data_IF_952203482076
#
_entry.id   IF_952203482076
#
_cell.length_a   1.000
_cell.length_b   1.000
_cell.length_c   1.000
_cell.angle_alpha   90.00
_cell.angle_beta   90.00
_cell.angle_gamma   90.00
#
_symmetry.space_group_name_H-M   'P 1'
#
loop_
_entity.id
_entity.type
_entity.pdbx_description
1 polymer ?
#
# COMPACT_ATOMS: atom_id res chain seq x y z
N UNK A 1 8.13 -6.61 -11.08
CA UNK A 1 8.51 -4.87 -11.62
C UNK A 1 7.54 -4.22 -12.27
N UNK A 2 8.09 -2.78 -11.95
CA UNK A 2 7.25 -1.39 -12.98
C UNK A 2 8.17 -1.42 -14.08
N UNK A 3 7.97 -1.07 -14.98
CA UNK A 3 8.11 -1.11 -16.46
C UNK A 3 9.16 -1.47 -16.50
N UNK A 4 9.65 -3.24 -16.43
CA UNK A 4 10.50 -3.99 -16.43
C UNK A 4 11.47 -3.91 -15.49
N UNK A 5 11.56 -2.82 -14.59
CA UNK A 5 12.66 -2.45 -13.51
C UNK A 5 12.01 -3.30 -12.29
N UNK A 6 12.95 -3.10 -11.57
CA UNK A 6 13.15 -4.03 -10.32
C UNK A 6 13.39 -2.45 -9.18
N UNK A 7 11.83 -1.94 -8.85
CA UNK A 7 11.94 -1.04 -7.78
C UNK A 7 11.70 -1.83 -6.37
N UNK A 8 12.06 -0.70 -5.25
CA UNK A 8 11.57 -0.85 -3.92
C UNK A 8 10.40 0.06 -3.60
N UNK A 9 9.88 -0.43 -2.77
CA UNK A 9 8.20 0.59 -1.92
C UNK A 9 8.32 -0.28 -1.18
N UNK A 10 8.12 1.31 0.32
CA UNK A 10 7.79 1.23 1.06
C UNK A 10 7.11 2.49 1.52
N UNK A 11 5.82 1.94 2.33
CA UNK A 11 4.69 2.81 2.92
C UNK A 11 5.32 3.33 4.39
N UNK A 12 6.11 4.34 4.12
CA UNK A 12 7.08 5.52 5.25
C UNK A 12 5.74 5.94 6.04
N UNK A 13 6.12 6.21 7.14
CA UNK A 13 4.95 7.47 8.00
C UNK A 13 4.57 8.57 7.04
N UNK A 14 5.26 8.88 6.65
CA UNK A 14 4.92 10.22 5.59
C UNK A 14 4.24 8.99 4.49
N UNK A 15 4.48 8.33 3.74
CA UNK A 15 3.55 7.31 2.53
C UNK A 15 2.27 7.42 3.14
N UNK A 16 2.50 6.97 4.27
CA UNK A 16 1.02 6.69 5.49
C UNK A 16 0.03 7.87 5.66
N UNK A 17 0.60 8.71 5.86
CA UNK A 17 0.10 10.49 6.01
C UNK A 17 -0.52 10.68 4.69
N UNK A 18 -0.20 10.71 3.54
CA UNK A 18 -0.30 10.90 2.34
C UNK A 18 -1.58 10.03 1.62
N UNK A 19 -1.56 8.57 2.05
CA UNK A 19 -2.66 7.86 1.87
C UNK A 19 -3.73 8.13 2.57
N UNK A 20 -3.85 8.63 3.70
CA UNK A 20 -4.83 8.91 4.80
C UNK A 20 -5.46 10.33 3.87
N UNK A 21 -4.80 11.18 3.64
CA UNK A 21 -5.09 12.61 3.32
C UNK A 21 -5.66 12.11 1.62
N UNK A 22 -5.47 11.63 0.67
CA UNK A 22 -5.33 10.88 -0.53
C UNK A 22 -7.44 10.39 -0.52
N UNK A 23 -7.02 9.59 0.67
CA UNK A 23 -8.36 9.05 0.77
C UNK A 23 -9.55 9.52 1.87
N UNK A 24 -8.89 10.70 2.44
CA UNK A 24 -9.78 11.03 3.83
C UNK A 24 -10.17 9.88 4.58
N UNK A 25 -9.36 9.42 5.32
CA UNK A 25 -9.20 8.29 6.07
C UNK A 25 -9.08 9.22 7.87
N UNK A 26 -9.78 8.87 8.70
CA UNK A 26 -9.51 9.64 9.88
C UNK A 26 -8.16 8.96 10.85
N UNK A 27 -8.41 8.09 10.21
CA UNK A 27 -7.07 7.63 11.06
C UNK A 27 -6.27 6.21 10.20
N UNK A 28 -5.24 5.64 10.83
CA UNK A 28 -4.82 4.24 9.93
C UNK A 28 -5.45 3.15 10.23
N UNK A 29 -6.08 2.96 10.91
CA UNK A 29 -7.70 2.07 11.23
C UNK A 29 -7.97 2.00 10.32
N UNK A 30 -9.07 3.32 10.28
CA UNK A 30 -9.93 3.10 8.83
C UNK A 30 -9.37 3.23 7.20
N UNK A 31 -8.20 3.57 7.21
CA UNK A 31 -7.32 2.88 6.06
C UNK A 31 -7.05 1.74 5.79
N UNK A 32 -6.80 0.98 6.47
CA UNK A 32 -6.30 -0.54 6.84
C UNK A 32 -7.83 -1.31 6.45
N UNK A 33 -8.86 -0.48 7.41
CA UNK A 33 -10.00 -1.23 6.96
C UNK A 33 -10.71 -0.93 5.32
N UNK A 34 -10.39 0.14 4.60
CA UNK A 34 -10.53 0.62 3.67
C UNK A 34 -10.04 -0.60 2.51
N UNK A 35 -8.75 -0.96 2.97
CA UNK A 35 -8.24 -1.61 2.01
C UNK A 35 -8.79 -2.96 2.11
N UNK A 36 -8.90 -3.31 3.34
CA UNK A 36 -9.43 -4.81 3.70
C UNK A 36 -10.91 -5.31 3.08
N UNK A 37 -11.28 -4.21 2.72
CA UNK A 37 -13.01 -4.28 2.55
C UNK A 37 -12.88 -4.78 0.30
N UNK A 38 -11.67 -4.72 -0.04
CA UNK A 38 -11.44 -5.50 -1.38
C UNK A 38 -12.09 -4.81 -2.15
N UNK A 39 -12.62 -3.49 -1.52
CA UNK A 39 -12.82 -2.16 -3.32
C UNK A 39 -12.16 -1.43 -3.19
N UNK A 40 -10.81 -2.04 -4.06
CA UNK A 40 -10.11 -0.78 -4.49
C UNK A 40 -10.23 -0.68 -5.85
N UNK A 41 -10.74 1.01 -6.52
CA UNK A 41 -10.74 1.44 -7.79
C UNK A 41 -8.84 1.17 -8.43
N UNK A 42 -8.72 1.46 -9.47
CA UNK A 42 -7.78 1.66 -10.58
C UNK A 42 -6.65 3.03 -9.80
N UNK A 43 -7.42 3.89 -9.79
CA UNK A 43 -7.05 5.11 -9.01
C UNK A 43 -6.71 5.05 -7.50
N UNK A 44 -6.80 4.24 -6.58
CA UNK A 44 -6.68 3.34 -5.67
C UNK A 44 -5.40 2.87 -5.29
N UNK A 45 -5.04 1.75 -6.33
CA UNK A 45 -3.91 1.20 -6.25
C UNK A 45 -2.88 1.93 -7.04
N UNK A 46 -3.18 3.36 -8.04
CA UNK A 46 -2.14 4.22 -8.20
C UNK A 46 -1.41 4.84 -7.17
N UNK A 47 -2.23 5.53 -6.49
CA UNK A 47 -2.04 5.95 -4.95
C UNK A 47 -1.34 5.31 -4.04
N UNK A 48 -1.78 4.16 -3.68
CA UNK A 48 -0.70 3.00 -2.70
C UNK A 48 0.51 2.90 -3.85
N UNK A 49 0.78 2.61 -4.71
CA UNK A 49 2.11 2.36 -5.14
C UNK A 49 2.95 3.14 -5.38
N UNK A 50 2.52 4.87 -5.56
CA UNK A 50 2.94 5.68 -5.65
C UNK A 50 3.37 6.22 -4.43
N UNK A 51 2.37 6.30 -3.50
CA UNK A 51 2.91 6.51 -1.95
C UNK A 51 4.17 5.66 -1.43
N UNK A 52 4.06 4.14 -2.17
CA UNK A 52 5.06 3.23 -1.52
C UNK A 52 6.87 3.24 -2.72
N UNK A 53 6.97 4.17 -3.73
CA UNK A 53 7.74 3.77 -4.39
C UNK A 53 8.15 5.16 -3.75
N UNK A 54 7.09 6.80 -3.28
CA UNK A 54 7.57 7.62 -2.72
C UNK A 54 8.36 7.58 -1.14
N UNK A 55 7.33 6.88 -0.58
CA UNK A 55 8.31 6.38 0.97
C UNK A 55 9.60 5.56 0.63
N UNK A 56 10.01 5.05 -0.69
CA UNK A 56 11.41 4.36 -1.07
C UNK A 56 11.93 5.54 -1.64
N UNK A 57 11.70 6.74 -1.40
CA UNK A 57 12.57 7.43 -2.19
C UNK A 57 12.96 7.39 -3.41
N UNK A 58 12.01 7.27 -3.91
CA UNK A 58 11.37 7.54 -5.66
C UNK A 58 11.04 8.57 -5.77
N UNK A 59 11.60 9.06 -6.96
CA UNK A 59 10.87 10.86 -7.30
C UNK A 59 9.77 10.20 -8.29
N UNK A 60 8.87 9.45 -8.02
CA UNK A 60 7.01 9.23 -8.98
C UNK A 60 5.73 10.51 -8.42
N UNK A 61 5.22 10.82 -9.38
CA UNK A 61 4.11 11.21 -9.23
C UNK A 61 3.28 10.43 -9.46
N UNK A 62 1.78 10.34 -9.41
CA UNK A 62 0.92 9.73 -9.72
C UNK A 62 0.16 9.25 -11.08
N UNK A 63 0.52 10.14 -11.75
CA UNK A 63 0.21 10.18 -13.22
C UNK A 63 1.58 9.66 -13.83
N UNK A 64 3.01 9.68 -13.28
CA UNK A 64 4.17 8.74 -13.82
C UNK A 64 3.28 7.22 -13.37
N UNK A 65 3.35 6.93 -11.93
CA UNK A 65 2.38 5.49 -12.10
C UNK A 65 1.42 5.21 -13.00
N UNK A 66 0.41 5.76 -12.88
CA UNK A 66 -0.85 5.53 -14.16
C UNK A 66 -0.62 5.11 -15.64
N UNK A 67 0.92 5.60 -16.21
CA UNK A 67 1.60 4.88 -16.97
C UNK A 67 2.39 3.87 -17.17
N UNK A 68 2.65 3.70 -16.28
CA UNK A 68 4.02 2.14 -16.09
C UNK A 68 2.98 1.37 -16.36
N UNK A 69 3.41 -0.16 -16.81
CA UNK A 69 3.27 -1.24 -16.93
C UNK A 69 3.26 -2.32 -15.91
N UNK A 70 2.92 -2.96 -15.62
CA UNK A 70 3.30 -4.34 -14.86
C UNK A 70 2.71 -5.41 -15.41
N UNK A 71 3.75 -6.13 -15.44
CA UNK A 71 4.03 -8.14 -16.26
C UNK A 71 2.58 -8.32 -15.12
N UNK A 72 1.54 -9.08 -15.68
CA UNK A 72 0.95 -9.66 -15.18
C UNK A 72 -0.95 -8.69 -15.06
N UNK A 73 -0.32 -7.75 -15.62
CA UNK A 73 -1.77 -6.64 -15.68
C UNK A 73 -2.24 -6.15 -14.28
N UNK A 74 -3.34 -6.29 -14.70
CA UNK A 74 -4.20 -5.72 -12.85
C UNK A 74 -4.12 -7.20 -12.09
N UNK A 75 -4.09 -8.10 -11.96
CA UNK A 75 -3.67 -9.59 -11.01
C UNK A 75 -2.21 -8.67 -10.73
N UNK A 76 -1.16 -8.43 -11.56
CA UNK A 76 0.49 -7.73 -10.75
C UNK A 76 0.27 -6.79 -9.93
N UNK A 77 -0.74 -5.65 -10.14
CA UNK A 77 -0.72 -4.81 -9.46
C UNK A 77 -1.44 -5.02 -8.20
N UNK A 78 -2.33 -5.58 -7.83
CA UNK A 78 -3.31 -5.86 -7.13
C UNK A 78 -2.30 -7.11 -6.03
N UNK A 79 -1.30 -7.80 -6.60
CA UNK A 79 -0.19 -8.80 -5.37
C UNK A 79 0.48 -7.20 -5.17
N UNK A 80 0.76 -6.40 -5.66
CA UNK A 80 2.08 -5.13 -5.10
C UNK A 80 1.85 -4.65 -4.30
N UNK A 81 0.28 -4.30 -3.97
CA UNK A 81 -0.53 -3.30 -3.26
C UNK A 81 -1.17 -4.15 -2.28
N UNK A 82 -1.29 -5.48 -2.43
CA UNK A 82 -1.52 -6.41 -0.83
C UNK A 82 -0.44 -6.67 -0.60
N UNK A 83 0.81 -7.52 -0.97
CA UNK A 83 2.02 -7.60 -0.44
C UNK A 83 2.51 -6.54 0.55
N UNK A 84 2.34 -4.72 -0.06
CA UNK A 84 2.77 -3.83 0.61
C UNK A 84 2.04 -3.60 1.75
N UNK A 85 0.46 -3.54 1.29
CA UNK A 85 -0.21 -3.45 2.55
C UNK A 85 -0.09 -4.48 4.14
N UNK A 86 0.29 -5.31 3.32
CA UNK A 86 0.51 -6.47 4.36
C UNK A 86 1.68 -6.68 5.33
N UNK A 87 2.88 -5.93 4.53
CA UNK A 87 4.04 -5.54 5.15
C UNK A 87 3.92 -4.25 6.21
N UNK A 88 2.68 -3.63 5.67
CA UNK A 88 2.05 -2.64 6.56
C UNK A 88 1.54 -2.43 7.52
N UNK A 89 0.28 -3.42 7.30
CA UNK A 89 -1.02 -3.34 8.80
C UNK A 89 -0.86 -5.11 9.17
N UNK A 90 0.08 -6.17 8.89
CA UNK A 90 -0.31 -7.44 9.51
C UNK A 90 0.27 -7.50 10.71
N UNK A 91 0.93 -6.79 11.01
CA UNK A 91 1.50 -6.66 12.60
C UNK A 91 0.84 -5.88 13.65
N UNK A 92 -0.16 -5.04 12.87
CA UNK A 92 -0.83 -3.82 13.90
C UNK A 92 -2.30 -4.56 13.90
N UNK A 93 -2.49 -5.68 13.93
CA UNK A 93 -3.38 -6.89 14.59
C UNK A 93 -3.40 -6.82 15.86
N UNK A 94 -3.52 -6.44 16.92
CA UNK A 94 -3.72 -6.92 17.87
C UNK A 94 -4.52 -8.26 18.28
N UNK A 95 -3.85 -9.31 18.28
CA UNK A 95 -4.57 -10.99 18.63
C UNK A 95 -4.05 -11.09 20.19
N UNK A 96 -4.43 -11.01 21.43
CA UNK A 96 -3.82 -11.69 22.27
C UNK A 96 -3.98 -12.97 21.77
N UNK A 97 -3.27 -14.41 22.69
CA UNK A 97 -3.13 -14.71 23.53
C UNK A 97 -1.75 -14.82 23.86
N UNK A 98 -0.82 -13.94 24.78
CA UNK A 98 0.75 -14.89 25.42
C UNK A 98 -0.19 -16.02 26.41
N UNK A 99 0.38 -17.35 26.46
CA UNK A 99 -0.09 -18.25 27.47
C UNK A 99 0.55 -17.68 29.01
N UNK A 100 -0.47 -17.63 29.71
CA UNK A 100 -0.33 -17.30 30.88
C UNK A 100 0.62 -18.52 31.76
N UNK A 101 1.87 -18.35 31.58
CA UNK A 101 2.27 -20.19 32.33
C UNK A 101 2.23 -20.03 33.76
N UNK A 102 1.56 -21.01 34.73
CA UNK A 102 1.44 -21.05 36.01
C UNK A 102 2.84 -22.21 36.14
#
# INVERSE_FOLDING_TARGET
MLDGERRILCLTLGALAELETAFAADDLTGLASRFASGRMKAADMIRVIGAGLRGAGNVFSDDDVGGMSIEGGIAGYATIVGDLLTATFAGTGTGGEAPASP
#
